data_IF_652583902676
#
_entry.id   IF_652583902676
#
_cell.length_a   1.000
_cell.length_b   1.000
_cell.length_c   1.000
_cell.angle_alpha   90.00
_cell.angle_beta   90.00
_cell.angle_gamma   90.00
#
_symmetry.space_group_name_H-M   'P 1'
#
loop_
_entity.id
_entity.type
_entity.pdbx_description
1 polymer ?
#
# COMPACT_ATOMS: atom_id res chain seq x y z
N UNK A 1 -6.77 3.17 -8.64
CA UNK A 1 -6.77 2.68 -7.62
C UNK A 1 -6.45 1.36 -7.06
N UNK A 2 -5.80 0.86 -6.15
CA UNK A 2 -5.07 -0.24 -5.60
C UNK A 2 -6.05 -1.09 -4.61
N UNK A 3 -6.70 -1.42 -5.32
CA UNK A 3 -7.67 -1.98 -4.40
C UNK A 3 -7.52 -2.82 -3.64
N UNK A 4 -6.22 -4.50 -4.37
CA UNK A 4 -6.31 -5.59 -3.77
C UNK A 4 -5.52 -5.05 -1.97
N UNK A 5 -4.39 -3.61 -2.18
CA UNK A 5 -3.64 -3.57 -1.59
C UNK A 5 -4.39 -2.83 -0.35
N UNK A 6 -5.45 -1.80 -0.15
CA UNK A 6 -6.62 -1.27 0.29
C UNK A 6 -7.10 -2.68 1.13
N UNK A 7 -7.37 -3.42 0.46
CA UNK A 7 -8.44 -4.92 1.06
C UNK A 7 -7.17 -5.65 2.04
N UNK A 8 -5.83 -5.52 2.01
CA UNK A 8 -5.42 -6.69 2.26
C UNK A 8 -4.88 -5.72 3.60
N UNK A 9 -4.45 -4.39 3.41
CA UNK A 9 -4.54 -3.57 4.66
C UNK A 9 -5.39 -3.54 5.89
N UNK A 10 -6.81 -3.22 5.61
CA UNK A 10 -7.92 -3.90 6.00
C UNK A 10 -8.22 -4.89 6.68
N UNK A 11 -7.69 -6.03 5.92
CA UNK A 11 -7.19 -7.69 6.87
C UNK A 11 -6.41 -7.95 8.26
N UNK A 12 -5.68 -6.88 7.53
CA UNK A 12 -4.52 -6.64 8.80
C UNK A 12 -4.92 -5.47 9.72
N UNK A 13 -6.33 -5.20 9.84
CA UNK A 13 -6.81 -3.98 10.80
C UNK A 13 -5.92 -2.98 10.89
N UNK A 14 -4.94 -2.67 9.64
CA UNK A 14 -4.27 -1.33 9.93
C UNK A 14 -4.82 -0.28 9.08
N UNK A 15 -4.90 1.05 10.12
CA UNK A 15 -4.78 2.30 9.11
C UNK A 15 -4.14 2.95 8.08
N UNK A 16 -3.89 3.45 7.42
CA UNK A 16 -3.52 3.85 6.18
C UNK A 16 -2.31 5.23 7.27
N UNK A 17 -2.54 5.54 8.23
CA UNK A 17 -1.93 6.31 9.39
C UNK A 17 -0.51 4.92 9.53
N UNK A 18 -1.22 4.25 10.21
CA UNK A 18 -0.39 2.80 10.90
C UNK A 18 0.57 2.15 9.67
N UNK A 19 0.31 2.52 8.25
CA UNK A 19 1.10 2.02 7.62
C UNK A 19 2.11 2.95 7.28
N UNK A 20 1.61 4.53 7.48
CA UNK A 20 2.55 5.04 7.16
C UNK A 20 3.43 5.04 8.10
N UNK A 21 3.10 5.09 9.14
CA UNK A 21 4.11 5.11 10.09
C UNK A 21 5.20 3.76 10.24
N UNK A 22 4.76 2.65 9.86
CA UNK A 22 5.53 1.49 9.56
C UNK A 22 6.65 1.82 9.29
N UNK A 23 6.14 2.42 7.66
CA UNK A 23 6.72 2.88 6.33
C UNK A 23 7.75 3.68 6.38
N UNK A 24 7.31 4.66 7.80
CA UNK A 24 8.68 6.03 8.21
C UNK A 24 7.96 7.23 6.97
N UNK A 25 6.96 7.41 6.40
CA UNK A 25 6.55 8.45 5.22
C UNK A 25 5.33 8.87 5.82
N UNK A 26 5.01 10.08 4.96
CA UNK A 26 3.72 10.75 5.07
C UNK A 26 2.62 10.06 4.90
N UNK A 27 1.53 10.20 5.70
CA UNK A 27 0.38 9.73 5.34
C UNK A 27 -0.44 10.19 3.96
N UNK A 28 -0.01 11.34 4.08
CA UNK A 28 -0.22 11.84 2.15
C UNK A 28 0.47 11.13 1.24
N UNK A 29 1.67 10.56 1.29
CA UNK A 29 2.51 9.75 0.52
C UNK A 29 1.43 8.36 0.42
N UNK A 30 1.73 7.88 1.71
CA UNK A 30 1.06 6.24 1.22
C UNK A 30 -0.33 6.44 1.32
N UNK A 31 -1.19 7.41 1.27
CA UNK A 31 -2.78 7.50 0.46
C UNK A 31 -2.50 7.11 -0.84
N UNK A 32 -1.57 8.12 -1.35
CA UNK A 32 -1.21 7.94 -2.94
C UNK A 32 -0.81 6.92 -3.77
N UNK A 33 -0.52 6.14 -2.69
CA UNK A 33 0.33 5.15 -3.20
C UNK A 33 -1.65 4.15 -3.08
N UNK A 34 -2.34 4.00 -2.51
CA UNK A 34 -3.64 3.58 -2.20
C UNK A 34 -4.26 4.07 -3.49
N UNK A 35 -4.07 5.24 -3.54
CA UNK A 35 -5.15 5.88 -4.88
C UNK A 35 -4.64 5.27 -6.15
N UNK A 36 -3.16 5.47 -6.32
CA UNK A 36 -2.90 4.93 -7.61
C UNK A 36 -2.25 6.33 -7.96
N UNK A 37 -2.14 7.72 -7.14
CA UNK A 37 -1.94 9.08 -7.27
C UNK A 37 0.14 8.67 -7.34
N UNK A 38 0.41 8.12 -6.59
CA UNK A 38 2.00 7.93 -6.91
C UNK A 38 2.45 6.69 -6.95
N UNK A 39 3.79 5.57 -7.52
CA UNK A 39 3.91 4.38 -7.04
C UNK A 39 5.07 4.11 -6.27
N UNK A 40 4.85 3.14 -5.65
CA UNK A 40 6.24 3.14 -4.43
C UNK A 40 7.36 2.76 -4.99
N UNK A 41 8.67 3.25 -4.68
CA UNK A 41 9.59 2.29 -5.22
C UNK A 41 10.00 0.99 -5.05
N UNK A 42 11.09 0.49 -5.41
CA UNK A 42 10.98 -0.74 -5.12
C UNK A 42 11.04 -1.25 -3.90
N UNK A 43 11.92 0.02 -2.86
CA UNK A 43 12.35 -0.59 -1.09
C UNK A 43 10.88 -0.13 -0.62
N UNK A 44 10.31 0.80 -0.81
CA UNK A 44 9.18 1.32 -0.08
C UNK A 44 8.05 -0.62 -0.34
N UNK A 45 7.95 -0.94 -1.83
CA UNK A 45 6.97 -1.61 -2.14
C UNK A 45 7.14 -3.15 -1.22
N UNK A 46 8.84 -3.29 -1.28
CA UNK A 46 9.05 -4.63 -0.63
C UNK A 46 9.28 -4.07 0.73
N UNK A 47 8.57 -3.17 1.65
CA UNK A 47 8.17 -2.91 2.83
C UNK A 47 7.27 -2.74 3.20
N UNK A 48 6.11 -2.71 2.50
CA UNK A 48 4.80 -2.80 2.31
C UNK A 48 4.45 -4.03 2.46
N UNK A 49 5.24 -4.95 1.56
CA UNK A 49 4.95 -6.42 1.36
C UNK A 49 5.19 -7.41 3.02
N UNK A 50 6.55 -6.44 3.12
CA UNK A 50 6.92 -7.30 4.79
C UNK A 50 6.14 -6.89 5.69
N UNK A 51 5.30 -5.48 5.95
CA UNK A 51 4.34 -4.83 7.05
C UNK A 51 3.31 -5.93 7.11
N UNK A 52 2.59 -5.95 5.61
CA UNK A 52 1.42 -6.51 5.37
C UNK A 52 1.59 -8.38 5.35
N UNK A 53 2.99 -8.81 5.53
CA UNK A 53 2.86 -10.34 5.54
C UNK A 53 2.44 -11.06 3.92
N UNK A 54 2.72 -10.11 3.15
CA UNK A 54 1.71 -10.77 1.89
C UNK A 54 3.39 -10.58 0.66
N UNK A 55 3.45 -11.90 0.24
CA UNK A 55 4.19 -12.15 -0.53
C UNK A 55 4.28 -11.82 -2.54
N UNK A 56 2.73 -11.92 -2.45
CA UNK A 56 2.59 -11.66 -3.95
C UNK A 56 2.77 -10.24 -4.42
N UNK A 57 2.59 -9.65 -5.44
CA UNK A 57 2.80 -8.29 -6.18
C UNK A 57 1.64 -7.75 -6.72
N UNK A 58 0.88 -8.60 -6.26
CA UNK A 58 -1.10 -8.11 -7.10
C UNK A 58 -1.20 -7.10 -6.47
N UNK A 59 -0.39 -6.73 -5.00
CA UNK A 59 -1.34 -5.39 -4.30
C UNK A 59 -0.71 -4.22 -5.00
N UNK A 60 -0.06 -4.37 -5.75
CA UNK A 60 0.33 -3.20 -6.47
C UNK A 60 -0.13 -2.76 -7.74
N UNK A 61 -0.90 -3.70 -8.44
CA UNK A 61 -1.82 -3.35 -9.72
C UNK A 61 -3.05 -2.47 -9.42
N UNK A 62 -2.60 -1.17 -10.47
CA UNK A 62 -3.79 0.11 -9.96
C UNK A 62 -5.06 -0.30 -11.00
N UNK A 63 -6.37 -0.78 -10.42
CA UNK A 63 -7.15 -1.22 -11.05
C UNK A 63 -7.77 0.16 -11.64
N UNK A 64 -7.47 -0.08 -12.86
CA UNK A 64 -8.20 0.94 -13.96
C UNK A 64 -9.42 0.51 -14.49
N UNK A 65 -10.58 0.52 -13.43
CA UNK A 65 -11.68 0.37 -13.85
C UNK A 65 -12.34 1.27 -14.41
N UNK A 66 -11.95 1.93 -15.89
CA UNK A 66 -12.58 2.99 -16.25
C UNK A 66 -13.71 2.33 -17.26
#
# INVERSE_FOLDING_TARGET
MRIKLIEVRKKKKLTQEQMAQRLNISRTTYTGYENGTFSPSLEIALEIKKVLGYKKDDIFLNSNVG
#
